data_IF_703944558387
#
_entry.id   IF_703944558387
#
_cell.length_a   1.000
_cell.length_b   1.000
_cell.length_c   1.000
_cell.angle_alpha   90.00
_cell.angle_beta   90.00
_cell.angle_gamma   90.00
#
_symmetry.space_group_name_H-M   'P 1'
#
loop_
_entity.id
_entity.type
_entity.pdbx_description
1 polymer ?
#
# COMPACT_ATOMS: atom_id res chain seq x y z
N UNK A 1 25.44 38.87 -22.40
CA UNK A 1 25.24 37.61 -21.75
C UNK A 1 26.28 37.06 -22.89
N UNK A 2 27.05 35.84 -22.78
CA UNK A 2 27.66 35.73 -24.38
C UNK A 2 26.71 34.30 -25.01
N UNK A 3 26.96 34.35 -26.25
CA UNK A 3 26.16 33.06 -27.29
C UNK A 3 26.49 31.92 -26.55
N UNK A 4 25.29 30.83 -26.07
CA UNK A 4 25.82 30.11 -26.00
C UNK A 4 26.48 28.94 -27.10
N UNK A 5 27.32 28.13 -27.32
CA UNK A 5 27.81 27.15 -28.44
C UNK A 5 26.44 26.31 -28.59
N UNK A 6 26.49 25.97 -29.63
CA UNK A 6 25.40 25.10 -30.08
C UNK A 6 25.34 23.73 -29.93
N UNK A 7 24.33 23.25 -28.84
CA UNK A 7 24.47 21.77 -28.68
C UNK A 7 25.33 20.55 -29.54
N UNK A 8 25.99 19.78 -29.13
CA UNK A 8 26.80 18.75 -30.04
C UNK A 8 25.42 17.47 -29.85
N UNK A 9 24.15 17.28 -30.74
CA UNK A 9 24.09 16.27 -30.81
C UNK A 9 24.70 14.91 -31.74
N UNK A 10 25.19 15.55 -32.49
CA UNK A 10 26.43 14.45 -32.74
C UNK A 10 26.90 13.25 -31.97
N UNK A 11 27.23 13.79 -31.18
CA UNK A 11 27.97 12.76 -29.95
C UNK A 11 26.91 11.81 -29.40
N UNK A 12 25.48 12.52 -29.28
CA UNK A 12 24.78 11.58 -28.65
C UNK A 12 23.91 10.49 -29.39
N UNK A 13 23.63 10.77 -31.19
CA UNK A 13 23.51 9.94 -31.91
C UNK A 13 24.44 9.00 -31.80
N UNK A 14 26.09 9.03 -31.78
CA UNK A 14 26.70 7.98 -31.79
C UNK A 14 27.02 7.29 -30.68
N UNK A 15 26.48 7.98 -29.55
CA UNK A 15 26.64 7.22 -28.24
C UNK A 15 25.20 6.21 -28.17
N UNK A 16 24.40 6.29 -28.60
CA UNK A 16 23.18 5.71 -28.95
C UNK A 16 22.93 4.72 -29.91
N UNK A 17 24.33 4.52 -30.99
CA UNK A 17 24.10 3.54 -31.81
C UNK A 17 23.25 4.51 -33.01
N UNK A 18 23.41 5.41 -32.97
CA UNK A 18 22.31 5.95 -34.22
C UNK A 18 23.42 6.85 -35.39
N UNK A 19 23.06 6.40 -36.64
CA UNK A 19 22.98 7.35 -37.69
C UNK A 19 22.36 8.73 -38.14
N UNK A 20 23.06 9.65 -37.53
CA UNK A 20 22.42 10.95 -37.81
C UNK A 20 21.60 11.16 -39.41
N UNK A 21 22.52 10.96 -40.09
CA UNK A 21 21.94 10.78 -41.73
C UNK A 21 20.77 10.36 -42.02
N UNK A 22 20.47 9.25 -41.55
CA UNK A 22 19.48 8.35 -41.68
C UNK A 22 17.94 9.31 -41.03
N UNK A 23 18.31 10.15 -40.40
CA UNK A 23 16.62 10.76 -39.44
C UNK A 23 16.96 12.12 -39.94
N UNK A 24 15.43 12.62 -40.27
CA UNK A 24 14.89 14.00 -41.10
C UNK A 24 14.54 14.69 -39.82
N UNK A 25 14.54 16.27 -39.56
CA UNK A 25 14.19 16.92 -38.61
C UNK A 25 13.15 16.89 -38.35
N UNK A 26 13.19 17.29 -37.41
CA UNK A 26 10.87 17.81 -36.68
C UNK A 26 10.84 18.60 -35.72
N UNK A 27 9.46 19.18 -35.86
CA UNK A 27 9.13 19.82 -34.54
C UNK A 27 9.32 18.93 -33.37
N UNK A 28 10.19 19.69 -32.18
CA UNK A 28 9.38 19.09 -31.18
C UNK A 28 8.26 18.87 -30.24
N UNK A 29 7.83 17.84 -30.09
CA UNK A 29 6.41 17.07 -29.62
C UNK A 29 6.21 16.77 -28.25
N UNK A 30 7.37 16.54 -27.05
CA UNK A 30 7.47 15.42 -25.99
C UNK A 30 8.06 16.61 -24.68
N UNK A 31 6.95 17.12 -23.85
CA UNK A 31 7.65 17.71 -23.02
C UNK A 31 8.30 17.56 -22.29
N UNK A 32 9.83 18.04 -21.73
CA UNK A 32 11.06 17.47 -21.04
C UNK A 32 10.51 17.32 -19.66
N UNK A 33 11.03 17.06 -18.99
CA UNK A 33 11.39 16.76 -17.06
C UNK A 33 11.79 18.10 -16.97
N UNK A 34 12.65 18.32 -16.84
CA UNK A 34 13.63 19.18 -16.99
C UNK A 34 13.78 20.54 -18.00
N UNK A 35 13.87 21.79 -17.19
CA UNK A 35 13.92 22.99 -18.04
C UNK A 35 15.52 22.69 -18.94
N UNK A 36 14.66 23.15 -20.79
CA UNK A 36 15.64 23.12 -21.63
C UNK A 36 15.42 24.95 -22.42
N UNK A 37 16.79 25.54 -22.61
CA UNK A 37 16.58 26.53 -23.26
C UNK A 37 17.12 26.25 -25.15
N UNK A 38 17.54 24.91 -25.33
CA UNK A 38 17.19 24.23 -26.71
C UNK A 38 16.34 23.26 -26.91
N UNK A 39 15.95 22.59 -28.11
CA UNK A 39 15.08 21.34 -27.90
C UNK A 39 15.61 21.03 -29.59
N UNK A 40 15.49 20.31 -29.97
CA UNK A 40 16.03 19.39 -31.19
C UNK A 40 14.58 17.91 -31.31
N UNK A 41 14.41 17.67 -32.37
CA UNK A 41 13.67 16.32 -32.61
C UNK A 41 13.96 16.15 -33.84
N UNK A 42 14.19 14.49 -34.34
CA UNK A 42 14.34 14.14 -35.77
C UNK A 42 13.14 13.25 -35.98
N UNK A 43 12.87 12.18 -37.25
CA UNK A 43 12.19 11.12 -37.46
C UNK A 43 12.77 10.72 -38.43
N UNK A 44 12.75 8.86 -38.24
CA UNK A 44 12.80 8.00 -38.96
C UNK A 44 11.96 7.10 -39.34
N UNK A 45 11.86 7.15 -40.67
CA UNK A 45 11.04 5.70 -41.03
C UNK A 45 11.67 4.29 -41.06
N UNK A 46 11.36 3.10 -40.43
CA UNK A 46 11.87 2.02 -40.26
C UNK A 46 10.57 1.25 -41.16
N UNK A 47 11.07 0.26 -42.05
CA UNK A 47 10.37 -0.80 -42.83
C UNK A 47 10.56 -1.77 -41.96
N UNK A 48 11.37 -2.76 -41.25
CA UNK A 48 11.20 -3.84 -41.08
C UNK A 48 12.34 -3.94 -39.86
N UNK A 49 11.31 -4.65 -38.74
CA UNK A 49 10.48 -6.20 -39.30
C UNK A 49 9.24 -5.07 -39.30
N UNK A 50 8.47 -4.29 -38.69
CA UNK A 50 7.15 -3.39 -38.93
C UNK A 50 7.39 -2.12 -39.13
N UNK A 51 6.56 -1.62 -39.93
CA UNK A 51 6.81 -0.46 -40.84
C UNK A 51 6.23 0.69 -40.06
N UNK A 52 7.05 1.57 -39.70
CA UNK A 52 6.80 2.17 -38.11
C UNK A 52 7.64 3.76 -37.84
N UNK A 53 7.41 4.63 -37.92
CA UNK A 53 8.12 6.10 -37.25
C UNK A 53 8.92 5.88 -35.82
N UNK A 54 9.90 6.15 -36.13
CA UNK A 54 11.04 5.97 -34.91
C UNK A 54 11.25 7.36 -34.78
N UNK A 55 10.88 8.40 -33.80
CA UNK A 55 11.71 9.53 -33.30
C UNK A 55 12.42 9.44 -32.38
N UNK A 56 13.22 10.24 -32.42
CA UNK A 56 14.38 11.06 -31.26
C UNK A 56 14.26 12.52 -30.76
N UNK A 57 13.72 12.80 -29.56
CA UNK A 57 13.53 13.67 -29.16
C UNK A 57 15.09 14.03 -28.51
N UNK A 58 15.71 15.46 -28.05
CA UNK A 58 16.31 15.80 -27.77
C UNK A 58 16.44 17.19 -26.98
N UNK A 59 17.02 17.45 -25.67
CA UNK A 59 17.37 19.00 -24.72
C UNK A 59 18.58 19.39 -24.62
N UNK A 60 18.66 20.67 -24.49
CA UNK A 60 19.86 21.02 -23.64
C UNK A 60 19.54 22.55 -22.94
N UNK A 61 20.42 22.37 -21.83
CA UNK A 61 20.31 23.62 -21.23
C UNK A 61 21.74 24.43 -21.44
N UNK A 62 21.73 25.77 -21.63
CA UNK A 62 22.88 26.44 -21.81
C UNK A 62 24.17 25.50 -22.37
N UNK A 63 23.57 24.91 -23.39
CA UNK A 63 24.62 24.07 -24.51
C UNK A 63 25.16 22.79 -24.01
N UNK A 64 24.49 22.46 -22.87
CA UNK A 64 25.00 21.03 -22.69
C UNK A 64 23.31 20.56 -22.51
N UNK A 65 23.46 19.22 -23.01
CA UNK A 65 22.44 18.43 -23.10
C UNK A 65 22.61 17.49 -22.19
N UNK A 66 20.63 17.59 -21.93
CA UNK A 66 20.03 17.28 -20.37
C UNK A 66 18.66 15.81 -20.37
N UNK A 67 18.50 16.10 -21.93
CA UNK A 67 17.97 14.85 -22.40
C UNK A 67 18.05 14.39 -23.69
N UNK A 68 17.77 12.77 -23.91
CA UNK A 68 18.43 12.24 -25.64
C UNK A 68 16.87 11.48 -25.19
N UNK A 69 16.26 11.16 -25.65
CA UNK A 69 15.56 9.98 -26.06
C UNK A 69 15.16 9.56 -27.20
N UNK A 70 14.92 8.03 -27.72
CA UNK A 70 14.48 7.50 -29.16
C UNK A 70 13.29 6.76 -28.52
N UNK A 71 12.11 7.25 -29.21
CA UNK A 71 10.54 7.34 -29.09
C UNK A 71 10.37 6.33 -30.68
N UNK A 72 9.04 5.42 -30.07
CA UNK A 72 9.33 4.34 -30.95
C UNK A 72 7.28 4.55 -30.92
N UNK A 73 6.66 4.31 -32.12
CA UNK A 73 5.39 4.79 -32.08
C UNK A 73 4.40 3.78 -31.11
N UNK A 74 4.78 3.42 -30.54
CA UNK A 74 4.03 2.56 -28.84
C UNK A 74 4.66 3.20 -27.75
N UNK A 75 5.36 4.31 -27.77
CA UNK A 75 5.79 4.73 -26.67
C UNK A 75 4.45 6.03 -26.10
N UNK A 76 4.03 5.99 -24.97
CA UNK A 76 2.90 6.52 -24.57
C UNK A 76 3.50 8.11 -24.13
N UNK A 77 3.33 9.35 -24.46
CA UNK A 77 3.41 10.21 -24.22
C UNK A 77 2.97 10.47 -22.80
N UNK A 78 2.63 9.90 -21.90
CA UNK A 78 1.59 9.92 -20.37
C UNK A 78 2.07 11.33 -19.51
N UNK A 79 2.98 12.01 -19.81
CA UNK A 79 3.16 13.11 -19.20
C UNK A 79 2.84 14.35 -20.10
N UNK A 80 2.27 14.28 -21.73
CA UNK A 80 1.71 15.26 -22.12
C UNK A 80 0.36 15.36 -22.46
N UNK A 81 0.29 13.88 -21.82
CA UNK A 81 -1.36 13.67 -21.77
C UNK A 81 -2.09 14.11 -20.55
N UNK A 82 -3.06 15.35 -20.74
CA UNK A 82 -4.00 15.52 -19.32
C UNK A 82 -4.31 14.41 -18.77
N UNK A 83 -3.92 13.90 -17.64
CA UNK A 83 -4.31 12.96 -16.94
C UNK A 83 -5.87 13.08 -16.72
N UNK A 84 -6.54 12.21 -18.05
CA UNK A 84 -7.89 11.73 -17.70
C UNK A 84 -8.21 10.57 -16.88
N UNK A 85 -8.62 10.50 -15.74
CA UNK A 85 -9.36 9.76 -14.76
C UNK A 85 -10.46 8.93 -15.30
N UNK A 86 -10.18 7.82 -15.67
CA UNK A 86 -11.13 6.62 -16.23
C UNK A 86 -12.33 7.13 -15.77
N UNK A 87 -13.16 6.30 -16.07
CA UNK A 87 -14.61 6.36 -15.45
C UNK A 87 -14.66 5.62 -14.02
N UNK A 88 -13.63 4.68 -13.97
CA UNK A 88 -13.60 3.78 -12.86
C UNK A 88 -13.12 4.33 -11.64
N UNK A 89 -11.33 5.10 -12.13
CA UNK A 89 -10.85 5.61 -11.05
C UNK A 89 -11.78 7.35 -10.83
N UNK A 90 -12.62 7.71 -11.26
CA UNK A 90 -13.82 8.86 -10.73
C UNK A 90 -14.68 7.74 -9.92
N UNK A 91 -15.59 6.58 -10.31
CA UNK A 91 -16.27 6.13 -9.45
C UNK A 91 -15.83 6.17 -8.51
N UNK A 92 -14.35 4.93 -7.94
CA UNK A 92 -13.28 4.90 -7.16
C UNK A 92 -13.33 5.52 -5.75
N UNK A 93 -12.95 7.10 -6.58
CA UNK A 93 -13.07 7.96 -5.69
C UNK A 93 -14.12 8.46 -5.27
N UNK A 94 -15.22 8.70 -5.82
CA UNK A 94 -16.48 8.74 -5.43
C UNK A 94 -16.83 7.92 -4.15
N UNK A 95 -17.32 6.41 -4.48
CA UNK A 95 -17.18 5.58 -3.40
C UNK A 95 -16.25 5.65 -2.37
N UNK A 96 -14.95 6.26 -2.29
CA UNK A 96 -13.56 6.57 -1.41
C UNK A 96 -14.36 7.83 -0.77
N UNK A 97 -14.63 8.93 -1.18
CA UNK A 97 -14.81 9.90 -0.34
C UNK A 97 -16.35 9.83 0.83
N UNK A 98 -17.63 8.58 -0.50
CA UNK A 98 -18.78 8.45 0.34
C UNK A 98 -18.43 7.82 1.24
N UNK A 99 -17.51 6.55 1.43
CA UNK A 99 -17.03 5.83 2.26
C UNK A 99 -16.40 6.63 3.84
N UNK A 100 -15.53 7.69 3.38
CA UNK A 100 -14.88 8.44 4.11
C UNK A 100 -15.78 9.03 5.26
N UNK A 101 -16.88 9.99 4.35
CA UNK A 101 -17.95 10.30 5.14
C UNK A 101 -18.68 9.73 5.85
N UNK A 102 -19.24 8.74 5.68
CA UNK A 102 -19.79 7.38 6.18
C UNK A 102 -18.96 6.61 7.57
N UNK A 103 -17.50 6.88 7.60
CA UNK A 103 -17.14 6.87 8.47
C UNK A 103 -16.72 7.70 9.31
N UNK A 104 -16.59 9.04 9.17
CA UNK A 104 -16.64 10.26 10.09
C UNK A 104 -17.59 10.70 10.68
N UNK A 105 -19.39 10.82 9.96
CA UNK A 105 -20.60 11.34 10.55
C UNK A 105 -20.78 9.74 10.98
N UNK A 106 -21.05 8.38 10.96
CA UNK A 106 -21.19 7.48 11.52
C UNK A 106 -20.40 7.27 12.56
N UNK A 107 -19.30 7.49 12.51
CA UNK A 107 -18.46 7.06 14.37
C UNK A 107 -18.94 8.57 14.49
N UNK A 108 -19.54 9.72 14.44
CA UNK A 108 -19.82 10.42 15.46
C UNK A 108 -21.34 10.45 16.00
N UNK A 109 -22.44 10.19 15.30
CA UNK A 109 -23.40 9.83 15.55
C UNK A 109 -23.53 8.58 16.47
N UNK A 110 -22.72 7.74 16.32
CA UNK A 110 -22.85 6.12 16.94
C UNK A 110 -22.37 6.85 18.31
N UNK A 111 -21.01 7.27 18.41
CA UNK A 111 -20.08 8.02 19.89
C UNK A 111 -21.49 8.21 20.43
N UNK A 112 -22.10 9.69 19.79
CA UNK A 112 -22.71 10.19 20.53
C UNK A 112 -23.82 9.30 21.28
N UNK A 113 -24.45 8.65 20.23
CA UNK A 113 -25.12 7.35 21.08
C UNK A 113 -24.73 6.53 22.17
N UNK A 114 -23.55 6.06 21.76
CA UNK A 114 -22.94 5.34 22.94
C UNK A 114 -22.98 6.18 24.49
N UNK A 115 -22.15 7.46 24.15
CA UNK A 115 -22.08 8.16 25.05
C UNK A 115 -23.26 8.34 26.40
N UNK A 116 -24.25 8.58 25.40
CA UNK A 116 -25.69 8.55 26.49
C UNK A 116 -26.08 7.78 26.50
N UNK A 117 -25.83 7.09 26.52
CA UNK A 117 -26.20 5.25 26.91
C UNK A 117 -25.62 4.97 27.89
N UNK A 118 -24.31 5.69 28.16
CA UNK A 118 -22.94 5.24 29.19
C UNK A 118 -22.83 3.94 28.80
N UNK A 119 -22.32 3.33 27.43
CA UNK A 119 -21.76 2.20 27.08
C UNK A 119 -20.98 2.62 25.95
N UNK A 120 -19.44 1.68 26.21
CA UNK A 120 -18.79 1.61 25.72
C UNK A 120 -17.40 1.70 26.75
N UNK A 121 -16.17 1.05 26.10
CA UNK A 121 -14.62 1.22 26.85
C UNK A 121 -14.12 2.42 26.78
N UNK A 122 -14.09 2.98 27.55
CA UNK A 122 -13.25 4.65 27.24
C UNK A 122 -11.64 4.08 27.33
N UNK A 123 -11.62 2.93 28.75
CA UNK A 123 -10.17 2.70 28.69
C UNK A 123 -9.39 2.28 27.80
N UNK A 124 -10.05 1.44 26.44
CA UNK A 124 -9.54 0.50 25.46
C UNK A 124 -9.36 1.81 24.53
N UNK A 125 -10.62 2.19 24.45
CA UNK A 125 -10.57 3.34 23.22
C UNK A 125 -9.33 4.30 23.36
N UNK A 126 -8.68 4.63 24.66
CA UNK A 126 -7.22 5.65 24.65
C UNK A 126 -6.21 4.89 24.75
N UNK A 127 -6.47 3.54 25.06
CA UNK A 127 -5.00 2.57 24.99
C UNK A 127 -4.77 2.55 23.29
N UNK A 128 -6.31 2.37 22.54
CA UNK A 128 -5.96 2.40 21.43
C UNK A 128 -5.42 3.54 20.15
N UNK A 129 -5.89 4.90 20.91
CA UNK A 129 -5.72 6.06 20.88
C UNK A 129 -4.22 6.25 20.44
N UNK A 130 -3.77 6.30 22.17
CA UNK A 130 -2.30 6.76 22.40
C UNK A 130 -1.19 5.34 21.63
N UNK A 131 -1.61 4.03 21.61
CA UNK A 131 -0.80 3.02 20.62
C UNK A 131 -0.31 4.09 19.21
N UNK A 132 -1.69 4.33 18.74
CA UNK A 132 -1.13 4.73 17.21
C UNK A 132 -0.52 6.17 17.25
N UNK A 133 -0.92 6.90 18.46
CA UNK A 133 -0.59 8.60 18.27
C UNK A 133 1.33 7.81 18.68
N UNK A 134 1.85 6.83 19.26
CA UNK A 134 3.26 6.63 19.50
C UNK A 134 3.52 5.91 18.48
N UNK A 135 2.91 4.75 17.83
CA UNK A 135 3.47 4.39 16.47
C UNK A 135 3.95 5.46 15.43
N UNK A 136 3.01 6.20 15.48
CA UNK A 136 2.96 7.71 14.14
C UNK A 136 4.10 8.04 14.45
N UNK A 137 4.32 8.50 15.61
CA UNK A 137 5.63 9.49 15.77
C UNK A 137 6.91 8.76 16.11
N UNK A 138 7.03 7.19 16.22
CA UNK A 138 7.82 6.58 15.89
C UNK A 138 8.26 6.31 14.62
N UNK A 139 7.13 6.13 13.65
CA UNK A 139 7.43 6.44 12.19
C UNK A 139 8.42 7.20 11.93
N UNK A 140 7.40 8.54 12.36
CA UNK A 140 8.05 9.50 11.55
C UNK A 140 9.39 10.13 11.90
N UNK A 141 9.50 9.56 12.86
CA UNK A 141 11.08 9.86 13.44
C UNK A 141 12.07 8.96 12.64
N UNK A 142 11.80 7.90 12.48
CA UNK A 142 12.29 7.11 11.66
C UNK A 142 12.60 7.16 9.82
N UNK A 143 11.17 7.73 9.49
CA UNK A 143 11.46 8.46 8.20
C UNK A 143 11.92 9.61 7.79
N UNK A 144 11.38 10.56 8.45
CA UNK A 144 11.64 12.39 8.35
C UNK A 144 13.60 12.41 8.36
N UNK A 145 13.55 13.13 7.54
CA UNK A 145 14.97 13.65 7.22
C UNK A 145 14.99 15.26 8.45
N UNK A 146 15.63 14.30 9.66
CA UNK A 146 15.67 15.87 10.43
C UNK A 146 16.96 16.83 10.42
N UNK A 147 16.67 17.94 10.21
CA UNK A 147 17.68 18.98 9.58
C UNK A 147 17.81 20.37 11.00
N UNK A 148 18.74 20.19 11.66
CA UNK A 148 19.07 21.47 12.59
C UNK A 148 18.82 22.88 12.46
N UNK A 149 17.20 23.02 11.83
CA UNK A 149 16.97 24.39 11.54
C UNK A 149 15.73 24.62 12.42
N UNK A 150 15.00 26.47 12.39
CA UNK A 150 13.78 26.19 12.42
C UNK A 150 12.48 26.16 12.06
N UNK A 151 12.95 25.55 10.92
CA UNK A 151 11.62 24.79 9.88
C UNK A 151 11.16 23.40 10.31
N UNK A 152 12.26 22.55 11.46
CA UNK A 152 12.03 21.14 11.88
C UNK A 152 10.85 21.57 13.15
N UNK A 153 11.06 22.79 13.81
CA UNK A 153 9.59 23.03 14.58
C UNK A 153 8.71 22.73 14.11
N UNK A 154 8.50 23.53 12.60
CA UNK A 154 7.21 23.54 11.95
C UNK A 154 6.63 21.91 11.28
N UNK A 155 7.85 21.07 11.59
CA UNK A 155 7.48 19.78 11.12
C UNK A 155 7.03 18.65 12.52
N UNK A 156 7.75 19.18 13.46
CA UNK A 156 7.57 18.72 14.38
C UNK A 156 5.69 18.94 14.91
N UNK A 157 5.12 20.26 14.56
CA UNK A 157 3.78 20.29 14.75
C UNK A 157 3.01 19.98 13.70
N UNK A 158 3.27 20.24 12.85
CA UNK A 158 2.36 18.92 11.85
C UNK A 158 2.57 17.86 12.31
N UNK A 159 3.83 16.85 12.44
CA UNK A 159 3.75 15.78 12.89
C UNK A 159 2.79 15.40 14.23
N UNK A 160 2.71 16.21 15.19
CA UNK A 160 1.61 16.29 16.22
C UNK A 160 0.26 16.35 15.95
N UNK A 161 -0.01 17.16 14.84
CA UNK A 161 -1.07 17.48 14.19
C UNK A 161 -2.28 16.35 13.93
N UNK A 162 -1.18 15.69 13.30
CA UNK A 162 -1.39 14.57 12.25
C UNK A 162 -1.46 13.49 13.44
N UNK A 163 -0.81 12.95 14.28
CA UNK A 163 -1.12 11.98 15.06
C UNK A 163 -2.20 12.31 16.05
N UNK A 164 -2.41 13.46 16.58
CA UNK A 164 -3.71 14.03 17.36
C UNK A 164 -4.72 13.73 15.93
N UNK A 165 -4.86 14.37 14.98
CA UNK A 165 -6.17 13.62 14.67
C UNK A 165 -6.57 12.45 14.34
N UNK A 166 -5.39 11.62 13.86
CA UNK A 166 -6.08 10.35 13.23
C UNK A 166 -5.99 9.17 14.36
N UNK A 167 -4.84 9.64 15.44
CA UNK A 167 -5.69 8.73 16.89
C UNK A 167 -6.97 8.88 17.68
N UNK A 168 -7.01 10.00 17.56
CA UNK A 168 -8.98 10.77 17.99
C UNK A 168 -9.83 9.98 16.81
N UNK A 169 -9.25 9.83 15.72
CA UNK A 169 -10.51 9.61 14.90
C UNK A 169 -10.76 7.92 15.07
N UNK A 170 -9.36 7.27 15.03
CA UNK A 170 -9.11 5.91 15.75
C UNK A 170 -10.25 5.71 16.62
N UNK A 171 -9.54 6.47 17.86
CA UNK A 171 -10.68 6.20 19.22
C UNK A 171 -12.11 6.20 18.74
N UNK A 172 -12.50 7.23 18.11
CA UNK A 172 -14.06 7.49 17.51
C UNK A 172 -14.53 6.02 17.34
N UNK A 173 -14.26 5.33 15.90
CA UNK A 173 -14.36 4.86 15.24
C UNK A 173 -14.27 3.38 16.39
N UNK A 174 -13.34 2.96 17.27
CA UNK A 174 -13.26 1.76 18.36
C UNK A 174 -14.53 2.01 19.08
N UNK A 175 -14.28 3.31 19.58
CA UNK A 175 -15.30 2.95 21.36
C UNK A 175 -17.00 3.23 20.12
N UNK A 176 -17.30 4.07 19.08
CA UNK A 176 -18.63 3.50 18.58
C UNK A 176 -18.95 2.32 18.16
N UNK A 177 -17.62 1.43 17.61
CA UNK A 177 -17.98 -0.01 17.37
C UNK A 177 -18.41 -0.96 18.35
N UNK A 178 -17.60 -1.04 19.43
CA UNK A 178 -17.13 -2.22 20.73
C UNK A 178 -18.34 -2.42 21.27
N UNK A 179 -19.66 -1.76 21.67
CA UNK A 179 -20.54 -2.39 22.66
C UNK A 179 -21.42 -2.96 21.09
N UNK A 180 -21.14 -2.91 19.68
CA UNK A 180 -22.32 -3.20 19.22
C UNK A 180 -21.82 -4.70 19.00
N UNK A 181 -20.19 -4.63 18.57
CA UNK A 181 -19.74 -6.13 18.70
C UNK A 181 -19.34 -7.39 19.93
N UNK A 182 -19.08 -6.31 21.14
CA UNK A 182 -19.60 -7.05 22.31
C UNK A 182 -20.88 -8.07 22.63
N UNK A 183 -22.01 -7.38 21.84
CA UNK A 183 -23.40 -8.22 21.84
C UNK A 183 -23.32 -9.01 21.03
N UNK A 184 -23.11 -8.87 19.16
CA UNK A 184 -23.06 -9.71 18.07
C UNK A 184 -22.10 -10.68 17.96
N UNK A 185 -20.49 -10.28 17.78
CA UNK A 185 -19.47 -10.98 17.28
C UNK A 185 -18.03 -10.94 18.36
N UNK A 186 -18.54 -11.35 19.90
CA UNK A 186 -17.59 -11.02 20.62
C UNK A 186 -16.19 -11.72 20.18
N UNK A 187 -16.21 -12.38 19.77
CA UNK A 187 -14.72 -13.35 19.27
C UNK A 187 -13.85 -12.58 18.39
N UNK A 188 -14.66 -11.40 17.92
CA UNK A 188 -13.33 -10.90 17.14
C UNK A 188 -13.14 -10.21 17.54
N UNK A 189 -13.02 -9.42 18.73
CA UNK A 189 -12.71 -8.34 19.38
C UNK A 189 -11.70 -9.21 20.93
N UNK A 190 -11.81 -10.38 20.77
CA UNK A 190 -11.16 -10.76 22.35
C UNK A 190 -9.40 -10.82 22.55
N UNK A 191 -9.32 -11.04 21.63
CA UNK A 191 -7.44 -11.02 20.60
C UNK A 191 -7.03 -9.69 21.11
N UNK A 192 -7.76 -9.18 20.50
CA UNK A 192 -7.55 -7.52 20.24
C UNK A 192 -7.46 -7.04 22.23
N UNK A 193 -8.58 -7.08 22.21
CA UNK A 193 -8.50 -6.57 23.78
C UNK A 193 -7.75 -7.12 24.84
N UNK A 194 -7.34 -8.29 24.60
CA UNK A 194 -6.33 -9.12 25.49
C UNK A 194 -4.84 -8.22 24.76
N UNK A 195 -4.35 -8.03 23.72
CA UNK A 195 -3.20 -7.45 23.29
C UNK A 195 -3.40 -5.88 23.67
N UNK A 196 -4.31 -5.40 23.76
CA UNK A 196 -4.22 -3.34 24.05
C UNK A 196 -4.58 -3.49 25.80
N UNK A 197 -4.70 -4.67 26.51
CA UNK A 197 -4.81 -4.60 27.66
C UNK A 197 -3.53 -5.10 28.54
N UNK A 198 -2.47 -5.44 27.39
CA UNK A 198 -1.44 -5.34 27.84
C UNK A 198 -0.89 -6.97 28.32
N UNK A 199 -1.89 -8.21 27.84
CA UNK A 199 -1.68 -9.70 27.85
C UNK A 199 -1.27 -9.80 26.30
N UNK A 200 -0.26 -9.36 26.13
CA UNK A 200 0.89 -9.80 24.83
C UNK A 200 1.07 -11.37 24.65
N UNK A 201 1.69 -12.16 26.07
CA UNK A 201 1.75 -13.32 25.86
C UNK A 201 0.35 -14.42 26.17
N UNK A 202 -0.96 -13.91 25.33
CA UNK A 202 -1.53 -14.69 26.03
C UNK A 202 -1.68 -15.64 24.87
N UNK A 203 -2.04 -16.80 24.79
CA UNK A 203 -2.02 -17.96 23.89
C UNK A 203 -3.24 -17.63 22.77
N UNK A 204 -4.30 -16.84 22.85
CA UNK A 204 -4.72 -16.10 22.08
C UNK A 204 -4.68 -15.18 20.94
N UNK A 205 -3.74 -14.51 21.87
CA UNK A 205 -3.24 -13.08 20.67
C UNK A 205 -1.69 -13.77 20.16
N UNK A 206 -1.33 -14.95 20.19
CA UNK A 206 -0.65 -15.75 19.38
C UNK A 206 -0.95 -16.33 18.33
N UNK A 207 -2.14 -17.17 19.02
CA UNK A 207 -2.95 -17.74 17.85
C UNK A 207 -3.03 -16.67 16.64
N UNK A 208 -3.82 -15.47 16.70
CA UNK A 208 -3.95 -14.95 15.76
C UNK A 208 -3.16 -13.70 14.99
N UNK A 209 -1.70 -13.73 15.55
CA UNK A 209 -0.77 -13.33 15.22
C UNK A 209 -0.46 -14.12 13.97
N UNK A 210 -0.08 -15.90 14.31
CA UNK A 210 0.27 -16.30 13.55
C UNK A 210 -0.44 -16.59 12.17
N UNK A 211 -1.95 -16.53 12.63
CA UNK A 211 -3.29 -16.95 11.34
C UNK A 211 -3.01 -15.74 11.01
N UNK A 212 -2.96 -14.77 11.25
CA UNK A 212 -2.67 -13.46 10.60
C UNK A 212 -1.61 -13.34 9.36
N UNK A 213 -0.44 -13.97 10.23
CA UNK A 213 0.93 -14.06 9.58
C UNK A 213 0.77 -14.54 8.14
N UNK A 214 0.14 -16.30 8.37
CA UNK A 214 0.08 -17.14 7.42
C UNK A 214 -0.90 -16.35 6.41
N UNK A 215 -2.42 -15.66 6.65
CA UNK A 215 -2.95 -15.21 5.33
C UNK A 215 -2.20 -14.58 4.83
N UNK A 216 -1.51 -13.52 5.49
CA UNK A 216 -0.69 -12.12 4.55
C UNK A 216 0.06 -13.16 3.51
N UNK A 217 0.93 -14.13 3.76
CA UNK A 217 1.82 -15.00 3.17
C UNK A 217 0.69 -14.82 2.01
N UNK A 218 -0.04 -15.88 2.17
CA UNK A 218 -1.23 -16.38 1.27
C UNK A 218 -1.85 -15.21 0.62
N UNK A 219 -2.01 -14.16 0.68
CA UNK A 219 -2.66 -12.98 0.15
C UNK A 219 -1.73 -12.19 -0.68
N UNK A 220 -0.26 -12.01 -0.42
CA UNK A 220 1.21 -11.42 -1.00
C UNK A 220 0.83 -12.76 -1.80
N UNK A 221 1.02 -13.96 -2.03
CA UNK A 221 1.52 -14.96 -3.11
C UNK A 221 0.54 -14.73 -3.95
N UNK A 222 -0.99 -14.93 -3.28
CA UNK A 222 -1.44 -14.83 -4.44
C UNK A 222 -2.10 -13.34 -5.38
N UNK A 223 -1.75 -12.14 -5.15
CA UNK A 223 -1.79 -11.06 -5.38
C UNK A 223 -0.69 -11.04 -6.94
N UNK A 224 0.56 -11.91 -6.26
CA UNK A 224 1.23 -12.03 -7.27
C UNK A 224 1.19 -13.04 -8.29
N UNK A 225 0.45 -14.03 -8.17
CA UNK A 225 0.61 -14.72 -9.41
C UNK A 225 -0.61 -14.35 -10.22
N UNK A 226 -1.56 -13.16 -10.02
CA UNK A 226 -1.63 -12.29 -11.18
C UNK A 226 -0.51 -11.47 -11.79
N UNK A 227 0.60 -11.48 -11.61
CA UNK A 227 1.65 -11.10 -12.18
C UNK A 227 2.57 -12.28 -12.73
N UNK A 228 2.57 -13.11 -12.96
CA UNK A 228 3.00 -14.71 -13.48
C UNK A 228 2.44 -15.43 -14.29
N UNK A 229 1.32 -15.23 -14.12
CA UNK A 229 -0.05 -16.11 -14.78
C UNK A 229 -0.47 -15.13 -16.26
N UNK A 230 -0.90 -14.09 -15.97
CA UNK A 230 -1.32 -13.15 -16.84
C UNK A 230 -0.67 -12.83 -18.04
N UNK A 231 0.74 -13.33 -17.89
CA UNK A 231 1.86 -13.00 -19.17
C UNK A 231 2.09 -14.05 -20.30
N UNK A 232 1.41 -15.45 -19.17
CA UNK A 232 1.45 -16.70 -19.91
C UNK A 232 0.31 -16.64 -20.87
N UNK A 233 -0.56 -16.10 -20.69
CA UNK A 233 -1.70 -15.67 -21.83
C UNK A 233 -1.57 -14.48 -22.37
N UNK A 234 -0.30 -14.24 -23.30
CA UNK A 234 -0.23 -12.98 -24.36
C UNK A 234 0.05 -11.66 -23.33
N UNK A 235 -0.65 -11.13 -22.14
CA UNK A 235 0.25 -10.43 -21.66
C UNK A 235 1.19 -9.67 -21.52
N UNK A 236 1.81 -8.31 -21.65
CA UNK A 236 2.77 -8.08 -21.51
C UNK A 236 2.93 -8.11 -19.68
N UNK A 237 4.54 -8.53 -19.64
CA UNK A 237 4.85 -8.72 -18.09
C UNK A 237 4.40 -7.08 -17.79
N UNK A 238 3.80 -7.52 -16.28
CA UNK A 238 3.42 -5.95 -15.50
C UNK A 238 4.86 -5.35 -15.31
N UNK A 239 4.99 -4.32 -15.50
CA UNK A 239 5.90 -3.41 -15.03
C UNK A 239 6.39 -4.08 -13.78
N UNK A 240 8.01 -3.88 -13.53
CA UNK A 240 8.54 -4.28 -12.66
C UNK A 240 7.67 -3.61 -11.26
N UNK A 241 7.19 -4.18 -10.34
CA UNK A 241 7.28 -3.12 -9.22
C UNK A 241 8.13 -2.63 -8.48
N UNK A 242 7.76 -0.78 -8.67
CA UNK A 242 8.99 -0.53 -7.78
C UNK A 242 9.14 -1.04 -6.33
N UNK A 243 9.97 -1.29 -5.79
CA UNK A 243 9.93 -1.57 -4.02
C UNK A 243 9.96 -0.17 -3.41
N UNK A 244 9.57 -0.03 -2.40
CA UNK A 244 9.02 1.11 -1.55
C UNK A 244 10.75 1.99 -1.78
N UNK A 245 11.02 3.23 -2.22
CA UNK A 245 12.13 3.59 -2.43
C UNK A 245 12.46 3.79 -0.86
N UNK A 246 11.75 3.72 0.38
CA UNK A 246 12.05 3.76 1.78
C UNK A 246 13.04 2.37 2.54
N UNK A 247 12.15 1.21 1.76
CA UNK A 247 12.93 0.07 2.08
C UNK A 247 14.41 -0.02 1.79
N UNK A 248 14.81 0.33 0.11
CA UNK A 248 16.03 0.36 -0.45
C UNK A 248 17.20 1.29 0.42
N UNK A 249 16.54 2.28 1.07
CA UNK A 249 17.71 3.49 1.71
C UNK A 249 18.00 3.14 2.72
N UNK A 250 17.73 1.84 3.66
CA UNK A 250 18.48 1.37 4.82
C UNK A 250 17.65 0.79 5.81
N UNK A 251 18.00 0.48 7.07
CA UNK A 251 17.26 0.02 7.71
C UNK A 251 16.73 0.60 9.15
N UNK A 252 16.79 1.86 9.30
CA UNK A 252 16.21 2.34 9.81
C UNK A 252 15.01 3.21 8.95
N UNK A 253 15.03 3.27 7.59
CA UNK A 253 13.77 3.48 7.10
C UNK A 253 12.68 2.46 6.65
N UNK A 254 13.02 0.77 6.98
CA UNK A 254 12.52 0.28 6.94
C UNK A 254 11.72 -0.18 7.68
N UNK A 255 12.75 -0.26 9.37
CA UNK A 255 11.39 -0.11 10.05
C UNK A 255 10.65 0.80 10.73
N UNK A 256 11.18 2.17 9.77
CA UNK A 256 10.07 3.27 9.89
C UNK A 256 8.99 2.57 9.17
N UNK A 257 9.01 2.01 7.94
CA UNK A 257 7.58 1.32 6.69
C UNK A 257 7.28 0.46 7.25
N UNK A 258 7.78 -0.90 8.27
CA UNK A 258 6.89 -1.17 9.38
C UNK A 258 5.75 -0.51 10.52
N UNK A 259 6.49 0.40 11.15
CA UNK A 259 5.51 1.21 11.99
C UNK A 259 4.68 1.82 11.04
N UNK A 260 4.93 2.29 9.58
CA UNK A 260 3.63 3.22 8.88
C UNK A 260 2.82 1.78 8.47
N UNK A 261 3.21 1.07 8.20
CA UNK A 261 2.06 -0.34 7.77
C UNK A 261 1.53 -0.61 9.11
N UNK A 262 1.80 -0.97 10.08
CA UNK A 262 1.02 -1.41 11.31
C UNK A 262 0.26 -0.14 11.26
N UNK A 263 0.53 1.35 11.37
CA UNK A 263 -0.95 2.41 11.96
C UNK A 263 -1.70 2.49 10.66
N UNK A 264 -0.98 2.51 9.34
CA UNK A 264 -2.32 2.29 8.40
C UNK A 264 -3.40 1.36 8.57
N UNK A 265 -2.65 -0.38 8.71
CA UNK A 265 -3.63 -1.15 8.56
C UNK A 265 -4.09 -1.21 9.75
N UNK A 266 -3.85 -0.80 11.10
CA UNK A 266 -5.22 -0.68 12.06
C UNK A 266 -6.53 0.49 11.86
N UNK A 267 -5.78 1.08 11.08
CA UNK A 267 -6.86 2.34 10.83
C UNK A 267 -7.96 1.77 9.47
N UNK A 268 -7.25 0.92 8.77
CA UNK A 268 -7.65 0.24 8.02
C UNK A 268 -8.45 -0.57 7.68
N UNK A 269 -8.19 -1.70 8.72
CA UNK A 269 -8.89 -2.53 9.21
C UNK A 269 -9.77 -2.33 10.22
N UNK A 270 -10.05 -1.42 10.74
CA UNK A 270 -11.22 -0.58 12.08
C UNK A 270 -12.21 -0.17 11.05
N UNK A 271 -11.77 0.36 9.51
CA UNK A 271 -12.60 1.69 8.83
C UNK A 271 -13.51 0.39 8.36
N UNK A 272 -13.05 -0.95 7.73
CA UNK A 272 -13.50 -2.10 7.26
C UNK A 272 -14.28 -2.26 8.28
N UNK A 273 -14.49 -2.84 9.20
CA UNK A 273 -14.71 -3.51 10.44
C UNK A 273 -16.61 -2.38 10.56
N UNK A 274 -15.97 -1.08 10.70
CA UNK A 274 -16.86 0.05 10.87
C UNK A 274 -18.18 0.24 10.15
N UNK A 275 -17.54 0.27 8.69
CA UNK A 275 -18.23 0.19 7.32
C UNK A 275 -19.85 -0.84 7.57
N UNK A 276 -18.82 -2.44 7.92
CA UNK A 276 -19.34 -3.88 8.14
C UNK A 276 -20.58 -3.59 9.09
N UNK A 277 -20.10 -2.90 10.36
CA UNK A 277 -21.09 -2.66 11.06
C UNK A 277 -22.15 -1.21 10.79
N UNK A 278 -21.90 -0.35 10.03
CA UNK A 278 -23.00 0.44 9.18
C UNK A 278 -24.12 -0.20 8.65
N UNK A 279 -23.40 -0.79 7.77
CA UNK A 279 -23.98 -1.94 6.60
C UNK A 279 -24.91 -2.98 6.94
N UNK A 280 -24.53 -3.47 8.57
CA UNK A 280 -25.44 -4.55 9.45
C UNK A 280 -26.37 -3.67 10.08
N UNK A 281 -26.13 -2.64 10.35
CA UNK A 281 -27.68 -1.21 10.89
C UNK A 281 -28.47 -1.36 9.88
N UNK A 282 -28.01 -0.75 8.29
CA UNK A 282 -28.50 -0.97 7.32
C UNK A 282 -29.65 -1.78 7.30
N UNK A 283 -29.16 -2.38 6.29
CA UNK A 283 -29.48 -4.05 5.68
C UNK A 283 -29.89 -4.33 6.76
N UNK A 284 -29.66 -4.62 7.94
CA UNK A 284 -30.52 -5.61 9.20
C UNK A 284 -29.67 -7.35 8.76
N UNK A 285 -29.47 -8.01 7.47
CA UNK A 285 -29.31 -9.28 7.03
C UNK A 285 -27.46 -9.18 6.83
N UNK A 286 -26.72 -10.17 8.12
CA UNK A 286 -25.22 -9.98 7.97
C UNK A 286 -24.91 -10.54 6.57
N UNK A 287 -25.41 -11.70 5.34
CA UNK A 287 -25.33 -11.69 4.36
C UNK A 287 -25.42 -10.49 3.20
N UNK A 288 -26.22 -9.97 3.48
CA UNK A 288 -26.32 -8.76 2.10
C UNK A 288 -25.12 -7.79 2.23
N UNK A 289 -25.23 -7.65 3.75
CA UNK A 289 -23.97 -6.89 3.88
C UNK A 289 -22.41 -7.22 3.96
N UNK A 290 -22.39 -8.65 3.63
CA UNK A 290 -21.19 -8.97 3.52
C UNK A 290 -21.16 -9.53 1.56
N UNK A 291 -22.16 -9.42 1.14
CA UNK A 291 -22.29 -9.40 -0.84
C UNK A 291 -21.54 -7.73 -1.06
N UNK A 292 -22.05 -6.89 -0.16
CA UNK A 292 -22.28 -5.07 -0.53
C UNK A 292 -20.58 -4.78 -0.21
N UNK A 293 -19.83 -5.27 0.97
CA UNK A 293 -18.47 -4.91 0.95
C UNK A 293 -17.62 -5.59 0.02
N UNK A 294 -17.47 -7.09 -0.36
CA UNK A 294 -17.09 -7.46 -1.37
C UNK A 294 -16.92 -6.87 -2.63
N UNK A 295 -18.70 -6.42 -3.11
CA UNK A 295 -18.91 -5.97 -4.06
C UNK A 295 -17.77 -4.47 -4.15
N UNK A 296 -18.36 -3.31 -2.75
CA UNK A 296 -17.63 -2.27 -3.24
C UNK A 296 -15.97 -2.36 -3.02
N UNK A 297 -15.69 -3.16 -2.41
CA UNK A 297 -14.21 -3.32 -2.41
C UNK A 297 -13.53 -3.99 -3.77
N UNK A 298 -14.36 -5.16 -4.42
CA UNK A 298 -13.89 -5.23 -5.80
C UNK A 298 -13.99 -4.20 -6.76
N UNK A 299 -15.22 -3.57 -6.84
CA UNK A 299 -14.89 -2.41 -7.84
C UNK A 299 -14.23 -1.44 -8.13
N UNK A 300 -14.00 -1.09 -6.95
CA UNK A 300 -12.86 -0.04 -6.56
C UNK A 300 -11.40 -0.51 -6.51
N UNK A 301 -11.26 -1.87 -6.49
CA UNK A 301 -9.76 -2.11 -6.75
C UNK A 301 -9.85 -2.69 -8.36
N UNK A 302 -10.64 -2.83 -9.06
CA UNK A 302 -10.76 -3.69 -10.61
C UNK A 302 -10.26 -2.36 -11.76
N UNK A 303 -9.35 -2.37 -12.53
CA UNK A 303 -8.87 -1.52 -13.44
C UNK A 303 -8.38 -2.28 -14.78
N UNK A 304 -8.23 -1.06 -16.05
CA UNK A 304 -7.93 -0.89 -17.22
C UNK A 304 -8.74 -2.20 -18.13
N UNK A 305 -7.95 -2.40 -19.27
CA UNK A 305 -8.53 -3.31 -20.20
C UNK A 305 -9.12 -4.45 -19.96
N UNK A 306 -9.19 -5.09 -18.94
CA UNK A 306 -10.03 -6.53 -18.04
C UNK A 306 -10.32 -6.67 -17.54
N UNK A 307 -11.77 -5.43 -17.32
CA UNK A 307 -12.51 -5.27 -15.62
C UNK A 307 -13.08 -7.30 -15.35
N UNK A 308 -13.12 -7.73 -16.10
CA UNK A 308 -14.24 -8.69 -15.18
C UNK A 308 -13.08 -9.59 -14.56
N UNK A 309 -11.77 -10.14 -15.04
CA UNK A 309 -10.54 -10.45 -15.19
C UNK A 309 -10.45 -10.25 -13.32
N UNK A 310 -10.13 -8.64 -13.41
CA UNK A 310 -9.27 -8.01 -12.10
C UNK A 310 -11.11 -7.78 -10.75
N UNK A 311 -11.93 -8.01 -11.54
CA UNK A 311 -13.16 -7.95 -10.70
C UNK A 311 -13.07 -8.86 -10.13
N UNK A 312 -13.28 -10.31 -10.59
CA UNK A 312 -13.47 -11.42 -9.96
C UNK A 312 -11.88 -11.77 -9.00
N UNK A 313 -10.92 -11.68 -9.42
CA UNK A 313 -9.61 -11.95 -8.91
C UNK A 313 -9.89 -10.57 -7.58
N UNK A 314 -10.48 -9.64 -7.43
CA UNK A 314 -10.25 -8.22 -6.27
C UNK A 314 -11.59 -8.78 -5.57
N UNK A 315 -12.67 -9.90 -5.96
CA UNK A 315 -13.76 -10.29 -5.25
C UNK A 315 -13.23 -11.54 -4.02
N UNK A 316 -12.46 -12.14 -5.08
CA UNK A 316 -11.64 -13.45 -3.97
C UNK A 316 -11.57 -12.79 -2.71
N UNK A 317 -10.21 -11.69 -2.91
CA UNK A 317 -9.68 -11.15 -2.45
C UNK A 317 -10.46 -10.41 -0.65
N UNK A 318 -11.42 -9.52 -1.79
CA UNK A 318 -12.63 -9.10 -0.58
C UNK A 318 -13.28 -10.06 0.55
N UNK A 319 -13.76 -11.12 -0.26
CA UNK A 319 -14.28 -12.17 0.07
C UNK A 319 -13.31 -12.96 1.02
N UNK A 320 -11.98 -13.28 0.87
CA UNK A 320 -11.13 -13.23 1.66
C UNK A 320 -10.52 -13.20 3.73
N UNK A 321 -10.96 -11.29 2.88
CA UNK A 321 -10.75 -10.41 3.87
C UNK A 321 -11.88 -10.58 4.87
N UNK A 322 -13.07 -10.20 4.35
CA UNK A 322 -14.48 -10.71 5.33
C UNK A 322 -14.23 -11.60 6.11
N UNK A 323 -14.10 -12.92 5.18
CA UNK A 323 -13.87 -14.42 6.04
C UNK A 323 -13.05 -14.80 7.36
N UNK A 324 -11.88 -13.99 7.18
CA UNK A 324 -10.51 -13.46 8.70
C UNK A 324 -10.85 -12.63 9.36
N UNK A 325 -11.67 -11.55 8.94
CA UNK A 325 -12.41 -10.61 9.98
C UNK A 325 -13.10 -11.36 10.76
N UNK A 326 -14.21 -12.10 10.01
CA UNK A 326 -15.85 -12.76 10.91
C UNK A 326 -14.76 -13.98 12.04
N UNK A 327 -14.03 -14.98 11.28
CA UNK A 327 -13.40 -15.83 11.80
C UNK A 327 -12.44 -15.99 12.97
N UNK A 328 -11.61 -14.56 12.37
CA UNK A 328 -10.44 -14.51 13.36
C UNK A 328 -9.85 -13.33 13.80
N UNK A 329 -11.16 -12.39 13.58
CA UNK A 329 -11.25 -10.69 14.13
C UNK A 329 -9.74 -10.00 13.83
N UNK A 330 -9.99 -9.03 14.77
CA UNK A 330 -9.61 -8.06 14.03
C UNK A 330 -7.95 -7.97 13.90
N UNK A 331 -7.64 -8.72 15.21
CA UNK A 331 -5.92 -8.90 15.23
C UNK A 331 -4.98 -9.34 14.22
N UNK A 332 -5.66 -10.33 13.74
CA UNK A 332 -5.59 -11.10 12.69
C UNK A 332 -5.23 -10.87 11.06
N UNK A 333 -6.53 -10.05 11.14
CA UNK A 333 -6.64 -8.90 9.92
C UNK A 333 -5.55 -8.24 9.55
N UNK A 334 -5.55 -7.41 10.51
CA UNK A 334 -3.90 -6.36 10.84
C UNK A 334 -3.14 -6.61 10.53
N UNK A 335 -1.95 -7.63 11.55
CA UNK A 335 -1.38 -8.65 11.06
C UNK A 335 -1.33 -8.75 9.53
N UNK A 336 -2.24 -9.68 9.12
CA UNK A 336 -2.30 -10.10 7.73
C UNK A 336 -1.79 -9.21 6.78
N UNK A 337 -2.32 -8.00 6.50
CA UNK A 337 -2.14 -6.66 6.05
C UNK A 337 -0.91 -5.98 6.08
N UNK A 338 -0.63 -6.40 7.34
CA UNK A 338 1.00 -5.68 7.85
C UNK A 338 2.30 -6.77 7.08
N UNK A 339 1.98 -8.17 7.22
CA UNK A 339 2.49 -9.06 6.61
C UNK A 339 2.53 -9.01 5.09
N UNK A 340 1.30 -9.05 4.11
CA UNK A 340 1.18 -8.76 2.84
C UNK A 340 1.68 -8.04 2.46
N UNK A 341 1.38 -6.57 2.98
CA UNK A 341 2.14 -5.59 2.17
C UNK A 341 4.12 -5.51 2.95
N UNK A 342 4.29 -5.82 3.81
CA UNK A 342 5.96 -5.72 3.65
C UNK A 342 6.38 -7.08 2.54
N UNK A 343 5.44 -8.24 2.02
CA UNK A 343 6.06 -9.06 1.56
C UNK A 343 6.21 -8.40 -0.37
N UNK A 344 4.99 -7.55 -0.39
CA UNK A 344 4.75 -7.11 -1.82
C UNK A 344 5.88 -6.05 -2.21
N UNK A 345 6.08 -5.18 -1.08
CA UNK A 345 6.44 -3.76 -1.35
C UNK A 345 8.31 -3.85 -1.21
N UNK A 346 8.44 -4.70 -0.24
CA UNK A 346 10.08 -4.94 0.17
C UNK A 346 10.72 -5.34 -0.72
N UNK A 347 11.90 -5.14 -1.52
CA UNK A 347 13.06 -5.97 -2.36
C UNK A 347 13.14 -7.43 -1.84
N UNK A 348 12.40 -7.79 -2.24
CA UNK A 348 12.26 -9.90 -1.85
C UNK A 348 13.42 -10.27 -2.95
N UNK A 349 14.57 -10.88 -2.36
CA UNK A 349 15.75 -10.94 -3.52
C UNK A 349 16.49 -11.71 -2.82
N UNK A 350 17.10 -13.17 -3.49
CA UNK A 350 18.38 -14.00 -3.38
C UNK A 350 20.01 -13.34 -3.36
N UNK A 351 19.95 -11.92 -4.04
CA UNK A 351 21.09 -11.35 -3.88
C UNK A 351 21.83 -10.88 -2.59
N UNK A 352 21.74 -11.23 -1.64
CA UNK A 352 22.19 -10.45 0.20
C UNK A 352 23.65 -10.07 -0.22
N UNK A 353 24.21 -9.81 -1.63
CA UNK A 353 25.55 -8.80 -1.28
C UNK A 353 25.20 -7.59 -1.44
N UNK A 354 23.60 -7.27 -2.37
CA UNK A 354 24.10 -5.98 -3.30
C UNK A 354 23.12 -5.09 -2.10
N UNK A 355 23.69 -3.65 -2.43
CA UNK A 355 23.26 -2.81 -1.64
C UNK A 355 22.17 -2.57 -1.10
N UNK A 356 20.85 -2.83 -1.48
CA UNK A 356 19.70 -2.86 -0.94
C UNK A 356 18.81 -4.57 -0.14
N UNK A 357 20.04 -4.90 -0.18
CA UNK A 357 19.32 -6.37 0.43
C UNK A 357 19.23 -6.03 2.01
N UNK A 358 19.71 -4.94 2.51
CA UNK A 358 19.63 -4.78 4.23
C UNK A 358 18.17 -4.78 4.63
N UNK A 359 17.46 -3.84 3.68
CA UNK A 359 16.45 -3.52 3.92
C UNK A 359 14.82 -4.59 3.75
N UNK A 360 15.79 -5.92 2.81
CA UNK A 360 14.74 -7.05 2.28
C UNK A 360 14.95 -8.05 3.60
N UNK A 361 16.26 -8.01 4.15
CA UNK A 361 16.25 -8.71 5.34
C UNK A 361 15.76 -8.44 6.64
N UNK A 362 15.84 -7.35 6.71
CA UNK A 362 15.48 -6.57 7.71
C UNK A 362 13.48 -6.92 8.12
N UNK A 363 13.09 -6.28 7.04
CA UNK A 363 11.72 -6.84 7.03
C UNK A 363 11.04 -8.58 6.88
N UNK A 364 12.18 -9.36 6.55
CA UNK A 364 11.96 -10.66 6.74
C UNK A 364 12.45 -11.33 7.80
N UNK A 365 13.28 -10.32 8.67
CA UNK A 365 13.46 -11.11 10.13
C UNK A 365 12.51 -10.39 10.91
N UNK A 366 11.96 -9.08 10.59
CA UNK A 366 10.98 -8.81 11.35
C UNK A 366 9.93 -9.55 11.16
N UNK A 367 9.25 -10.46 10.18
CA UNK A 367 8.06 -10.88 10.44
C UNK A 367 8.35 -12.35 10.31
N UNK A 368 9.76 -13.04 10.93
CA UNK A 368 9.98 -13.93 11.28
C UNK A 368 10.04 -14.69 13.02
N UNK A 369 10.46 -12.95 13.01
CA UNK A 369 10.69 -12.45 14.50
C UNK A 369 9.16 -12.31 14.93
N UNK A 370 8.27 -11.99 14.94
CA UNK A 370 6.97 -12.03 15.56
C UNK A 370 5.83 -13.27 15.18
N UNK A 371 6.35 -14.14 14.19
CA UNK A 371 5.96 -15.53 13.80
C UNK A 371 6.79 -16.36 15.14
N UNK A 372 7.67 -16.34 14.98
CA UNK A 372 8.31 -17.77 16.13
C UNK A 372 8.29 -16.58 17.62
N UNK A 373 7.92 -15.92 18.32
CA UNK A 373 7.05 -14.32 19.23
C UNK A 373 6.09 -15.68 19.37
N UNK A 374 5.33 -15.02 18.22
CA UNK A 374 3.70 -16.23 18.35
C UNK A 374 3.23 -16.92 18.57
N UNK A 375 4.05 -17.82 18.13
CA UNK A 375 4.23 -19.43 17.85
C UNK A 375 4.53 -19.82 19.81
N UNK A 376 5.69 -19.05 19.98
CA UNK A 376 6.25 -19.15 21.22
C UNK A 376 4.90 -19.74 22.33
N UNK A 377 4.30 -18.16 22.26
CA UNK A 377 3.14 -17.89 23.20
C UNK A 377 1.84 -18.68 22.63
N UNK A 378 1.58 -19.23 21.48
CA UNK A 378 0.38 -19.63 21.35
C UNK A 378 0.55 -21.26 21.94
N UNK A 379 2.04 -21.88 21.90
CA UNK A 379 1.95 -23.32 22.50
C UNK A 379 1.68 -23.15 23.89
N UNK A 380 1.51 -22.13 24.43
CA UNK A 380 1.67 -22.12 26.06
C UNK A 380 2.19 -23.31 26.59
N UNK A 381 3.35 -23.43 26.36
CA UNK A 381 4.22 -24.16 26.86
C UNK A 381 3.75 -25.88 26.70
N UNK A 382 3.35 -26.31 25.49
CA UNK A 382 3.01 -27.41 24.75
C UNK A 382 4.15 -27.67 24.26
N UNK A 383 4.94 -29.02 24.45
CA UNK A 383 5.61 -29.17 23.08
C UNK A 383 5.39 -29.16 21.59
N UNK A 384 6.28 -29.20 20.55
CA UNK A 384 6.04 -28.42 19.19
C UNK A 384 5.58 -30.09 18.33
N UNK A 385 6.24 -30.49 19.05
CA UNK A 385 6.04 -32.22 18.53
C UNK A 385 5.72 -32.99 19.29
N UNK A 386 4.55 -33.16 19.70
CA UNK A 386 3.68 -34.32 20.41
C UNK A 386 4.18 -35.97 19.81
N UNK A 387 4.58 -36.45 20.33
CA UNK A 387 4.76 -37.89 19.70
C UNK A 387 2.48 -38.64 19.62
N UNK A 388 2.18 -37.75 20.43
CA UNK A 388 0.46 -38.13 20.41
C UNK A 388 0.00 -37.89 18.94
N UNK A 389 0.48 -37.10 18.23
CA UNK A 389 -0.07 -36.99 16.94
C UNK A 389 0.56 -38.04 15.55
N UNK A 390 1.63 -38.68 16.02
CA UNK A 390 2.31 -40.11 15.45
C UNK A 390 1.66 -41.28 15.45
N UNK A 391 0.70 -41.49 16.78
CA UNK A 391 0.16 -42.49 17.15
C UNK A 391 -1.22 -42.46 16.86
N UNK A 392 -2.08 -41.47 16.29
CA UNK A 392 -3.39 -41.74 15.46
C UNK A 392 -3.13 -41.65 14.22
#
# INVERSE_FOLDING_TARGET
RGATAPPDWSSLFSAAGLDPSTFTAATPEWADLLYSDARAAWTREITTPIRATVRVEAAAYRGKPVYFRVLYPWADPWRDRVLQSSSQQKLASIVGIVVFAALLLGSILIVRRNVRQKRGDEAGSWRLANFLFFVFLTMWALQAHHLASMNEFGMIVHALAWAFLISTFARQLYFGLEPFVRRRDPHTLIAWARLTSGKIRDPLVGRDILIGTAYGVLLGAFESVGNMVLPLFGRLPPQPGAPSMESLLGVRLTLGSIFLYTWVYVLFSLGIFFILFLLRLVVKKDWIAAIVIVFLGAVTNTGGDYFWSTFLFSAVIWLSIYLVLRRFGLLALVVGFVVQNTLVTFPMTTHLSRWYAAGAIAGMVTILAVALFAMYDALAGQPLFSTKALDD
#
